data_IF_821214062646
#
_entry.id   IF_821214062646
#
_cell.length_a   1.000
_cell.length_b   1.000
_cell.length_c   1.000
_cell.angle_alpha   90.00
_cell.angle_beta   90.00
_cell.angle_gamma   90.00
#
_symmetry.space_group_name_H-M   'P 1'
#
loop_
_entity.id
_entity.type
_entity.pdbx_description
1 polymer ?
#
# COMPACT_ATOMS: atom_id res chain seq x y z
N UNK A 1 -1.69 -3.77 -12.36
CA UNK A 1 -0.13 -3.08 -11.64
C UNK A 1 -0.26 -3.53 -10.27
N UNK A 2 0.84 -3.92 -9.73
CA UNK A 2 0.24 -4.25 -8.24
C UNK A 2 1.45 -3.60 -7.04
N UNK A 3 1.34 -3.51 -6.03
CA UNK A 3 2.05 -2.65 -4.94
C UNK A 3 1.80 -3.88 -3.42
N UNK A 4 3.15 -3.97 -3.16
CA UNK A 4 3.28 -4.87 -1.69
C UNK A 4 3.19 -3.71 -0.52
N UNK A 5 2.42 -4.43 0.37
CA UNK A 5 2.08 -3.37 1.50
C UNK A 5 1.71 -4.16 2.74
N UNK A 6 2.30 -3.34 4.09
CA UNK A 6 2.55 -4.26 4.95
C UNK A 6 2.20 -3.50 6.48
N UNK A 7 2.15 -3.73 7.55
CA UNK A 7 2.20 -2.97 8.58
C UNK A 7 3.71 -2.86 9.63
N UNK A 8 4.36 -1.72 10.00
CA UNK A 8 5.49 -1.84 10.54
C UNK A 8 5.37 -2.23 11.71
N UNK A 9 5.97 -3.15 12.68
CA UNK A 9 5.59 -3.79 13.66
C UNK A 9 6.29 -2.85 14.99
N UNK A 10 6.97 -1.93 15.08
CA UNK A 10 7.47 -0.91 16.07
C UNK A 10 5.87 0.07 16.25
N UNK A 11 5.39 0.40 14.98
CA UNK A 11 4.74 1.78 15.65
C UNK A 11 3.42 1.70 14.41
N UNK A 12 2.69 0.77 13.53
CA UNK A 12 1.71 0.50 13.34
C UNK A 12 2.24 1.31 11.86
N UNK A 13 2.93 1.65 11.16
CA UNK A 13 2.91 2.49 10.25
C UNK A 13 2.56 1.48 9.22
N UNK A 14 1.84 2.08 8.11
CA UNK A 14 1.46 1.51 6.65
C UNK A 14 2.65 2.03 5.66
N UNK A 15 3.67 0.84 5.88
CA UNK A 15 4.75 0.71 5.10
C UNK A 15 4.26 0.08 3.29
N UNK A 16 5.25 0.12 2.47
CA UNK A 16 5.44 -0.58 0.85
C UNK A 16 6.65 -0.85 0.72
N UNK A 17 6.88 -1.82 -0.11
CA UNK A 17 7.94 -2.42 -0.44
C UNK A 17 8.75 -1.37 -1.39
N UNK A 18 9.76 -1.00 -1.87
CA UNK A 18 11.12 -0.85 -2.85
C UNK A 18 12.55 -1.63 -2.78
N UNK A 19 12.80 -2.53 -3.36
CA UNK A 19 14.12 -3.25 -3.79
C UNK A 19 14.17 -3.80 -2.24
N UNK A 20 13.76 -4.43 -2.02
CA UNK A 20 14.48 -5.54 -0.33
C UNK A 20 13.93 -4.54 0.51
N UNK A 21 13.22 -3.21 0.70
CA UNK A 21 13.12 -2.10 1.88
C UNK A 21 11.97 -1.67 1.74
N UNK A 22 11.73 -1.11 3.16
CA UNK A 22 10.15 -1.00 3.53
C UNK A 22 10.21 0.52 3.52
N UNK A 23 9.60 1.50 2.78
CA UNK A 23 9.13 2.68 2.42
C UNK A 23 8.23 3.61 3.10
N UNK A 24 7.78 4.22 3.38
CA UNK A 24 6.43 4.51 4.19
C UNK A 24 5.36 5.52 3.37
N UNK A 25 6.08 6.14 2.28
CA UNK A 25 5.30 6.40 1.06
C UNK A 25 4.93 5.65 -0.38
N UNK A 26 3.63 5.74 -0.73
CA UNK A 26 2.91 4.86 -1.23
C UNK A 26 3.31 5.37 -2.81
N UNK A 27 4.37 6.54 -2.71
CA UNK A 27 4.67 6.97 -4.22
C UNK A 27 6.29 6.74 -4.45
N UNK A 28 6.45 6.05 -3.12
CA UNK A 28 7.91 5.64 -3.51
C UNK A 28 7.75 4.33 -4.03
N UNK A 29 6.94 3.56 -3.30
CA UNK A 29 6.52 2.00 -3.78
C UNK A 29 7.00 1.38 -4.87
N UNK A 30 7.71 0.19 -5.14
CA UNK A 30 8.30 -0.46 -6.00
C UNK A 30 6.96 -0.83 -6.80
N UNK A 31 6.61 -0.51 -8.04
CA UNK A 31 5.14 -1.65 -8.81
C UNK A 31 5.90 -2.67 -9.43
N UNK A 32 4.63 -3.65 -9.64
CA UNK A 32 4.45 -5.08 -10.18
C UNK A 32 3.84 -4.79 -10.91
N UNK A 33 4.25 -5.11 -13.03
CA UNK A 33 3.49 -5.35 -13.66
C UNK A 33 3.08 -7.10 -14.03
N UNK A 34 4.31 -7.63 -13.37
CA UNK A 34 3.87 -9.46 -13.85
C UNK A 34 3.29 -9.98 -11.99
N UNK A 35 3.00 -10.96 -12.04
CA UNK A 35 2.50 -11.46 -10.66
C UNK A 35 3.86 -12.51 -10.04
N UNK A 36 4.62 -12.61 -10.76
CA UNK A 36 5.65 -13.42 -10.55
C UNK A 36 6.94 -12.48 -9.41
N UNK A 37 6.90 -11.48 -10.22
CA UNK A 37 7.94 -10.43 -9.42
C UNK A 37 7.62 -9.87 -8.24
N UNK A 38 5.86 -9.70 -8.34
CA UNK A 38 5.38 -9.37 -6.61
C UNK A 38 5.36 -10.49 -5.66
N UNK A 39 4.82 -11.68 -6.14
CA UNK A 39 5.04 -12.47 -5.46
C UNK A 39 6.38 -13.04 -4.70
N UNK A 40 7.41 -12.87 -5.42
CA UNK A 40 9.14 -13.21 -4.75
C UNK A 40 9.42 -12.05 -3.83
N UNK A 41 8.82 -10.69 -4.07
CA UNK A 41 8.96 -9.29 -3.20
C UNK A 41 7.93 -9.43 -1.73
N UNK A 42 6.90 -10.73 -2.08
CA UNK A 42 5.36 -10.64 -0.87
C UNK A 42 6.49 -11.56 -0.36
N UNK A 43 7.61 -12.63 -0.79
CA UNK A 43 7.88 -13.95 0.15
C UNK A 43 9.15 -13.62 0.48
N UNK A 44 9.97 -12.06 0.18
CA UNK A 44 10.66 -11.49 0.63
C UNK A 44 10.17 -10.64 2.16
N UNK A 45 9.23 -10.23 1.71
CA UNK A 45 8.60 -9.36 2.85
C UNK A 45 7.85 -10.20 4.20
N UNK A 46 7.57 -11.34 3.76
CA UNK A 46 7.15 -12.45 4.96
C UNK A 46 7.96 -12.70 5.48
N UNK A 47 9.46 -13.13 5.38
CA UNK A 47 10.46 -13.29 5.84
C UNK A 47 11.43 -12.72 7.09
N UNK A 48 10.46 -11.46 7.19
CA UNK A 48 10.83 -10.39 7.95
C UNK A 48 9.54 -10.42 9.48
N UNK A 49 9.29 -11.52 9.46
CA UNK A 49 8.12 -10.62 10.62
C UNK A 49 8.68 -10.09 12.05
N UNK A 50 10.04 -10.01 12.49
CA UNK A 50 10.22 -8.92 13.60
C UNK A 50 10.36 -7.38 12.76
N UNK A 51 10.04 -7.39 11.77
CA UNK A 51 9.76 -5.53 11.35
C UNK A 51 8.74 -5.33 10.28
N UNK A 52 7.62 -6.05 9.83
CA UNK A 52 6.42 -6.13 9.59
C UNK A 52 5.71 -7.56 9.71
N UNK A 53 3.84 -6.89 9.72
CA UNK A 53 3.10 -7.62 9.50
C UNK A 53 1.92 -7.23 8.74
N UNK A 54 1.22 -8.73 8.18
CA UNK A 54 0.26 -8.86 7.56
C UNK A 54 1.04 -8.02 5.96
N UNK A 55 2.12 -8.87 5.85
CA UNK A 55 2.52 -8.77 4.40
C UNK A 55 1.66 -9.27 2.92
N UNK A 56 0.87 -8.25 2.32
CA UNK A 56 -0.04 -8.86 0.95
C UNK A 56 0.51 -7.67 -0.34
N UNK A 57 0.06 -8.14 -1.56
CA UNK A 57 0.17 -7.54 -2.67
C UNK A 57 -1.47 -6.83 -2.76
N UNK A 58 -1.41 -5.37 -3.00
CA UNK A 58 -2.78 -4.75 -3.56
C UNK A 58 -2.83 -4.47 -4.88
N UNK A 59 -3.74 -4.16 -5.24
CA UNK A 59 -3.98 -3.92 -6.74
C UNK A 59 -4.41 -2.12 -7.21
N UNK A 60 -3.49 -2.17 -8.01
CA UNK A 60 -3.81 -0.66 -8.36
C UNK A 60 -4.70 -0.02 -9.43
N UNK A 61 -4.93 1.23 -9.49
CA UNK A 61 -5.58 2.19 -10.60
C UNK A 61 -4.88 3.09 -11.28
N UNK A 62 -4.94 3.51 -12.09
CA UNK A 62 -4.67 4.85 -12.67
C UNK A 62 -5.44 6.05 -12.03
N UNK A 63 -4.62 6.90 -11.55
CA UNK A 63 -5.44 8.39 -11.21
C UNK A 63 -4.40 9.64 -11.59
N UNK A 64 -5.07 10.42 -12.14
CA UNK A 64 -4.11 11.47 -12.51
C UNK A 64 -2.68 11.60 -13.04
N UNK A 65 -2.90 10.66 -13.98
CA UNK A 65 -1.47 9.73 -14.49
C UNK A 65 -0.45 9.54 -13.50
N UNK A 66 -0.61 9.11 -12.09
CA UNK A 66 -0.26 7.99 -11.43
C UNK A 66 -1.26 6.77 -10.87
N UNK A 67 0.02 6.42 -9.94
CA UNK A 67 -1.06 4.87 -9.28
C UNK A 67 -1.43 5.26 -8.20
N UNK A 68 -2.39 4.38 -7.77
CA UNK A 68 -3.60 4.47 -6.44
C UNK A 68 -3.89 3.46 -6.22
N UNK A 69 -4.12 2.94 -5.06
CA UNK A 69 -4.43 1.55 -4.15
C UNK A 69 -6.08 1.41 -5.55
N UNK A 70 -6.54 0.37 -5.54
CA UNK A 70 -7.57 0.37 -5.89
C UNK A 70 -8.71 -0.18 -5.22
N UNK A 71 -8.56 -0.06 -3.39
CA UNK A 71 -8.98 -0.37 -2.55
C UNK A 71 -9.39 1.17 -2.07
N UNK A 72 -10.74 1.08 -1.79
CA UNK A 72 -10.93 2.81 -0.94
C UNK A 72 -9.88 2.79 0.56
N UNK A 73 -9.88 1.04 1.53
CA UNK A 73 -9.59 1.22 2.62
C UNK A 73 -8.15 1.22 2.15
N UNK A 74 -7.18 0.81 1.14
CA UNK A 74 -5.68 0.57 1.27
C UNK A 74 -5.69 2.14 0.79
N UNK A 75 -6.14 2.75 0.59
CA UNK A 75 -6.13 4.30 0.10
C UNK A 75 -6.04 4.99 1.46
N UNK A 76 -7.11 5.05 2.06
CA UNK A 76 -7.59 5.25 3.36
C UNK A 76 -6.01 5.63 4.33
N UNK A 77 -5.35 3.67 4.28
CA UNK A 77 -3.67 3.65 4.94
C UNK A 77 -2.81 4.11 3.95
N UNK A 78 -3.24 4.95 3.03
CA UNK A 78 -1.49 5.30 2.02
C UNK A 78 -1.47 6.81 2.59
N UNK A 79 -3.01 7.28 2.80
CA UNK A 79 -3.01 8.49 3.01
C UNK A 79 -2.71 8.94 5.02
N UNK A 80 -3.41 7.65 5.46
CA UNK A 80 -3.65 8.01 7.11
C UNK A 80 -4.95 8.55 7.64
N UNK A 81 -5.41 8.83 8.66
CA UNK A 81 -6.56 9.32 9.45
C UNK A 81 -7.22 10.24 8.54
N UNK A 82 -8.13 10.01 8.04
CA UNK A 82 -9.11 11.07 7.30
C UNK A 82 -10.16 11.78 7.87
N UNK A 83 -9.70 11.94 9.54
CA UNK A 83 -10.17 12.54 10.44
C UNK A 83 -10.16 14.29 10.28
N UNK A 84 -9.08 14.47 10.00
CA UNK A 84 -8.21 16.42 9.35
C UNK A 84 -7.23 16.59 8.72
N UNK A 85 -7.68 17.21 7.65
CA UNK A 85 -6.96 17.58 6.68
C UNK A 85 -5.57 17.39 7.19
N UNK A 86 -5.13 18.08 8.40
CA UNK A 86 -3.28 18.16 9.04
C UNK A 86 -3.34 16.71 9.50
N UNK A 87 -3.62 15.55 9.33
CA UNK A 87 -2.96 14.55 9.99
C UNK A 87 -2.73 13.67 9.19
N UNK A 88 -1.77 12.52 9.76
CA UNK A 88 -1.52 11.56 8.90
C UNK A 88 -0.49 12.41 7.28
N UNK A 89 -0.29 11.08 6.34
CA UNK A 89 0.63 11.55 5.08
C UNK A 89 -0.21 12.25 4.04
N UNK A 90 -1.62 12.50 4.06
CA UNK A 90 -2.32 13.47 3.47
C UNK A 90 -2.06 15.07 3.79
N UNK A 91 -1.12 15.08 4.93
CA UNK A 91 -0.95 16.45 5.22
C UNK A 91 0.42 17.04 4.79
N UNK A 92 1.28 16.20 3.97
CA UNK A 92 1.90 16.17 3.13
C UNK A 92 1.89 17.02 1.65
N UNK A 93 0.97 16.97 1.27
CA UNK A 93 0.07 17.29 0.14
C UNK A 93 0.68 16.77 -1.04
N UNK A 94 0.28 17.96 -2.39
CA UNK A 94 1.59 17.38 -3.83
C UNK A 94 0.68 16.37 -4.71
N UNK A 95 1.40 16.12 -5.84
CA UNK A 95 0.26 15.31 -6.98
C UNK A 95 0.10 13.95 -6.21
N UNK A 96 0.97 13.54 -6.10
CA UNK A 96 1.06 12.32 -4.95
C UNK A 96 -0.13 11.62 -4.29
N UNK A 97 -0.57 12.99 -3.35
CA UNK A 97 -1.73 12.84 -2.81
C UNK A 97 -2.66 12.71 -3.13
N UNK A 98 -2.60 14.27 -4.05
CA UNK A 98 -4.34 14.16 -4.72
C UNK A 98 -4.73 13.32 -5.92
N UNK A 99 -3.54 12.70 -6.50
CA UNK A 99 -3.92 11.42 -7.09
C UNK A 99 -4.76 10.03 -5.79
N UNK A 100 -4.27 9.72 -5.26
CA UNK A 100 -4.51 8.94 -4.18
C UNK A 100 -5.84 9.48 -4.07
N UNK A 101 -6.27 10.95 -3.39
CA UNK A 101 -7.68 11.51 -2.68
C UNK A 101 -8.73 11.52 -3.42
N UNK A 102 -8.43 11.28 -5.33
CA UNK A 102 -8.96 11.47 -6.51
C UNK A 102 -9.70 10.43 -7.05
N UNK A 103 -8.60 9.06 -6.83
CA UNK A 103 -8.62 7.83 -6.99
C UNK A 103 -9.83 7.05 -6.55
N UNK A 104 -10.82 6.63 -7.90
CA UNK A 104 -11.92 5.89 -7.47
C UNK A 104 -11.67 4.51 -7.75
N UNK A 105 -12.41 3.78 -6.90
CA UNK A 105 -12.53 1.96 -7.32
C UNK A 105 -13.26 1.37 -6.10
N UNK A 106 -12.79 -0.32 -6.19
CA UNK A 106 -13.50 -1.23 -5.08
C UNK A 106 -13.51 -0.66 -3.74
N UNK A 107 -14.62 -1.15 -2.82
CA UNK A 107 -14.61 -0.75 -1.33
C UNK A 107 -13.36 -1.46 -0.85
N UNK A 108 -13.12 -2.98 -1.22
CA UNK A 108 -12.10 -4.04 -0.70
C UNK A 108 -10.94 -4.09 -1.39
N UNK A 109 -10.38 -4.66 -0.41
CA UNK A 109 -9.00 -5.69 -1.28
C UNK A 109 -9.28 -6.90 -1.50
N UNK A 110 -8.51 -7.26 -2.69
CA UNK A 110 -8.53 -8.66 -3.13
C UNK A 110 -7.37 -9.19 -2.20
N UNK A 111 -6.18 -8.52 -2.09
CA UNK A 111 -5.20 -9.11 -1.58
C UNK A 111 -5.54 -9.13 0.00
N UNK A 112 -6.30 -8.22 0.63
CA UNK A 112 -6.41 -8.23 2.40
C UNK A 112 -7.68 -9.38 2.05
N UNK A 113 -8.44 -9.79 1.91
CA UNK A 113 -9.48 -11.07 1.78
C UNK A 113 -8.65 -12.24 1.63
N UNK A 114 -7.59 -12.22 0.73
CA UNK A 114 -7.24 -13.50 0.45
C UNK A 114 -5.87 -13.94 1.35
N UNK A 115 -5.32 -12.67 2.24
CA UNK A 115 -5.15 -12.40 3.42
C UNK A 115 -5.54 -13.23 4.64
N UNK A 116 -6.54 -13.13 4.92
CA UNK A 116 -7.72 -13.33 5.73
C UNK A 116 -7.81 -14.75 5.47
N UNK A 117 -8.39 -14.77 4.43
CA UNK A 117 -8.72 -16.31 3.96
C UNK A 117 -7.60 -17.41 4.23
N UNK A 118 -6.34 -17.16 4.35
CA UNK A 118 -5.08 -17.94 4.43
C UNK A 118 -4.51 -18.49 6.01
N UNK A 119 -5.00 -17.68 6.79
CA UNK A 119 -4.98 -17.90 8.05
C UNK A 119 -6.31 -18.75 8.89
#
# INVERSE_FOLDING_TARGET
MKALTANRLDDGEVVFWKAGQWVERFADAELFSDDPTGEAAEGQGKSQPNTVIDVYLIDLIESEGLWAPLSYRERIRALGPPNHPGHGKQAEGGAAIEALMHATGASRSTGRVNLIKRK
#
